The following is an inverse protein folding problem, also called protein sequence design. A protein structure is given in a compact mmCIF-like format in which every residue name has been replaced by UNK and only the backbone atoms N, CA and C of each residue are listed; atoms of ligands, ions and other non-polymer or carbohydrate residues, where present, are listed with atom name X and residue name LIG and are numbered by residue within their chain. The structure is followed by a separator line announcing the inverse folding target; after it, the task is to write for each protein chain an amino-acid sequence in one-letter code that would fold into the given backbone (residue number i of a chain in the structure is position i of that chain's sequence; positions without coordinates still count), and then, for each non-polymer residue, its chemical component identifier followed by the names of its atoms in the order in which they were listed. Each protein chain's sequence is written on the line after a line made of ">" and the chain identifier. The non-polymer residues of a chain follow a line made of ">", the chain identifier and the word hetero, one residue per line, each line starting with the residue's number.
data_IF_268180645834
#
_entry.id   IF_268180645834
#
_cell.length_a   1.000
_cell.length_b   1.000
_cell.length_c   1.000
_cell.angle_alpha   90.00
_cell.angle_beta   90.00
_cell.angle_gamma   90.00
#
_symmetry.space_group_name_H-M   'P 1'
#
loop_
_entity.id
_entity.type
_entity.pdbx_description
1 polymer ?
#
# COMPACT_ATOMS: atom_id res chain seq x y z
N UNK A 1 -3.10 14.43 45.04
CA UNK A 1 -2.92 13.23 44.89
C UNK A 1 -4.14 12.59 43.68
N UNK A 2 -4.52 12.93 43.10
CA UNK A 2 -5.70 12.58 42.20
C UNK A 2 -6.02 12.77 40.50
N UNK A 3 -6.26 12.24 39.53
CA UNK A 3 -6.23 12.67 38.07
C UNK A 3 -7.45 12.15 38.10
N UNK A 4 -8.50 12.66 36.95
CA UNK A 4 -9.74 12.06 36.43
C UNK A 4 -8.81 12.02 34.93
N UNK A 5 -9.70 10.72 34.32
CA UNK A 5 -9.92 10.53 33.08
C UNK A 5 -10.05 11.49 32.05
N UNK A 6 -9.66 12.08 30.87
CA UNK A 6 -9.77 13.22 29.88
C UNK A 6 -11.31 12.73 29.71
N UNK A 7 -12.25 11.25 29.99
CA UNK A 7 -13.37 11.54 29.67
C UNK A 7 -14.12 11.86 30.63
N UNK A 8 -13.76 11.73 31.64
CA UNK A 8 -14.90 12.43 33.14
C UNK A 8 -15.49 10.99 33.65
N UNK A 9 -15.30 9.94 33.22
CA UNK A 9 -15.65 8.73 33.49
C UNK A 9 -15.08 7.81 35.01
N UNK A 10 -13.55 8.54 35.28
CA UNK A 10 -12.93 7.61 35.98
C UNK A 10 -11.62 8.73 36.48
N UNK A 11 -11.81 8.42 37.76
CA UNK A 11 -10.61 8.93 38.65
C UNK A 11 -9.52 8.00 39.37
N UNK A 12 -8.60 8.60 39.18
CA UNK A 12 -7.49 7.91 39.74
C UNK A 12 -6.59 8.19 41.04
N UNK A 13 -6.72 8.11 42.50
CA UNK A 13 -6.01 8.59 43.54
C UNK A 13 -5.19 7.43 43.92
N UNK A 14 -4.12 8.43 44.14
CA UNK A 14 -2.88 7.91 44.71
C UNK A 14 -2.97 8.29 46.31
N UNK A 15 -3.32 6.27 47.30
CA UNK A 15 -3.40 6.80 48.52
C UNK A 15 -2.35 5.92 49.15
N UNK A 16 -1.35 6.78 50.87
CA UNK A 16 -0.24 6.16 51.29
C UNK A 16 -0.69 5.39 52.17
N UNK A 17 -0.88 4.09 52.67
CA UNK A 17 -1.69 3.48 53.86
C UNK A 17 -0.37 2.78 54.88
N UNK A 18 0.02 3.40 56.01
CA UNK A 18 0.62 2.61 56.93
C UNK A 18 0.24 1.57 57.49
N UNK A 19 1.08 0.07 57.81
CA UNK A 19 0.71 -1.42 58.02
C UNK A 19 1.98 -1.59 59.00
N UNK A 20 1.33 -2.09 60.08
CA UNK A 20 1.94 -2.72 61.05
C UNK A 20 2.25 -4.22 60.18
N UNK A 21 3.78 -4.32 59.63
CA UNK A 21 4.46 -5.25 59.52
C UNK A 21 3.96 -6.71 60.97
N UNK A 22 4.37 -7.96 60.92
CA UNK A 22 5.09 -8.88 61.29
C UNK A 22 5.84 -8.81 62.69
N UNK A 23 7.14 -8.19 62.13
CA UNK A 23 7.77 -7.67 63.06
C UNK A 23 7.08 -6.39 64.03
N UNK A 24 6.17 -5.50 63.88
CA UNK A 24 6.17 -4.70 64.73
C UNK A 24 6.15 -2.95 64.04
N UNK A 25 7.19 -3.23 62.73
CA UNK A 25 7.44 -1.94 62.51
C UNK A 25 6.34 -1.51 61.52
N UNK A 26 6.15 -0.08 61.22
CA UNK A 26 5.03 0.34 60.71
C UNK A 26 5.51 0.91 59.45
N UNK A 27 5.00 -0.12 58.07
CA UNK A 27 5.68 -0.33 56.70
C UNK A 27 4.31 0.80 55.80
N UNK A 28 5.52 1.71 55.17
CA UNK A 28 4.05 2.46 54.30
C UNK A 28 3.96 1.77 52.90
N UNK A 29 2.89 1.27 52.44
CA UNK A 29 1.95 0.34 51.47
C UNK A 29 1.65 1.94 50.63
N UNK A 30 2.05 1.94 49.36
CA UNK A 30 1.89 2.97 48.03
C UNK A 30 0.60 2.11 47.53
N UNK A 31 -0.68 2.90 47.01
CA UNK A 31 -1.92 2.24 46.41
C UNK A 31 -2.50 3.06 45.75
N UNK A 32 -2.57 2.96 43.99
CA UNK A 32 -2.82 3.46 43.59
C UNK A 32 -4.56 2.88 43.12
N UNK A 33 -5.49 4.14 43.66
CA UNK A 33 -7.09 2.89 43.55
C UNK A 33 -7.87 3.94 42.33
N UNK A 34 -8.37 3.07 41.72
CA UNK A 34 -9.34 3.68 40.72
C UNK A 34 -11.00 3.50 40.82
N UNK A 35 -11.49 4.79 40.39
CA UNK A 35 -12.83 4.85 40.90
C UNK A 35 -13.77 5.38 39.74
N UNK A 36 -15.16 4.42 39.30
CA UNK A 36 -15.71 4.95 38.62
C UNK A 36 -16.58 5.84 38.96
N UNK A 37 -16.86 7.46 38.02
CA UNK A 37 -17.48 8.15 38.28
C UNK A 37 -19.44 7.62 37.84
N UNK A 38 -20.18 8.15 39.07
CA UNK A 38 -21.47 7.67 38.03
C UNK A 38 -21.85 8.72 36.88
N UNK A 39 -22.44 8.41 36.18
CA UNK A 39 -22.91 9.48 34.80
C UNK A 39 -24.28 9.69 34.76
N UNK A 40 -24.79 9.83 35.85
CA UNK A 40 -26.31 10.68 36.27
C UNK A 40 -25.99 11.93 36.31
N UNK A 41 -26.28 12.26 35.55
CA UNK A 41 -26.71 14.25 35.66
C UNK A 41 -27.65 14.23 36.84
N UNK A 42 -28.45 13.55 37.68
CA UNK A 42 -29.56 13.76 38.52
C UNK A 42 -28.84 13.77 39.94
N UNK A 43 -27.52 13.59 40.06
CA UNK A 43 -26.58 13.29 41.54
C UNK A 43 -26.17 14.74 41.51
N UNK A 44 -25.68 15.30 40.47
CA UNK A 44 -25.22 17.08 40.62
C UNK A 44 -26.51 17.81 41.28
N UNK A 45 -27.40 17.55 41.44
CA UNK A 45 -28.46 18.34 41.91
C UNK A 45 -28.22 18.16 43.63
N UNK A 46 -27.97 16.82 44.02
CA UNK A 46 -28.17 16.74 45.70
C UNK A 46 -27.41 17.11 46.33
N UNK A 47 -27.22 17.63 47.50
CA UNK A 47 -26.50 18.40 48.51
C UNK A 47 -25.77 17.15 49.10
N UNK A 48 -25.73 16.23 48.69
CA UNK A 48 -25.36 14.78 49.62
C UNK A 48 -24.09 14.33 48.98
N UNK A 49 -22.81 13.93 49.90
CA UNK A 49 -22.06 13.71 49.43
C UNK A 49 -21.55 11.84 48.69
N UNK A 50 -20.74 12.22 47.25
CA UNK A 50 -20.87 11.40 46.53
C UNK A 50 -19.96 10.24 47.04
N UNK A 51 -20.68 9.02 47.53
CA UNK A 51 -19.47 7.71 48.09
C UNK A 51 -19.38 6.81 46.75
N UNK A 52 -17.39 7.10 46.34
CA UNK A 52 -17.54 5.84 45.29
C UNK A 52 -16.53 5.08 46.27
N UNK A 53 -16.79 3.93 45.45
CA UNK A 53 -16.18 2.74 46.06
C UNK A 53 -14.76 1.98 44.76
N UNK A 54 -13.85 2.06 45.50
CA UNK A 54 -12.32 1.79 44.20
C UNK A 54 -13.27 0.47 43.67
N UNK A 55 -13.09 0.67 42.04
CA UNK A 55 -13.21 -0.49 41.40
C UNK A 55 -11.74 -1.50 40.84
N UNK A 56 -10.65 -0.81 41.27
CA UNK A 56 -9.51 -1.52 40.75
C UNK A 56 -8.31 -0.34 41.90
N UNK A 57 -7.77 -1.36 42.69
CA UNK A 57 -6.46 -1.48 43.70
C UNK A 57 -5.44 -2.44 43.05
N UNK A 58 -4.76 -0.95 43.04
CA UNK A 58 -2.97 -1.39 42.68
C UNK A 58 -1.95 -1.32 43.62
N UNK A 59 -1.74 -2.52 44.47
CA UNK A 59 -0.70 -2.42 45.48
C UNK A 59 1.11 -2.37 45.01
N UNK A 60 1.45 -1.24 45.33
CA UNK A 60 3.07 -1.19 44.87
C UNK A 60 4.03 -1.68 45.64
N UNK A 61 4.94 -1.33 45.56
CA UNK A 61 6.56 -1.61 46.29
C UNK A 61 5.84 -1.90 47.72
N UNK A 62 6.47 -2.60 48.70
CA UNK A 62 6.18 -2.17 50.27
C UNK A 62 7.23 -1.42 50.76
N UNK A 63 7.12 -0.35 51.66
CA UNK A 63 8.10 0.56 51.94
C UNK A 63 7.93 1.89 51.05
N UNK A 64 7.11 1.77 50.79
CA UNK A 64 7.03 2.94 49.10
C UNK A 64 5.42 3.98 49.18
N UNK A 65 5.60 4.92 49.40
CA UNK A 65 4.20 5.56 48.93
C UNK A 65 3.87 6.45 47.92
N UNK A 66 2.58 6.19 47.87
CA UNK A 66 2.65 6.91 46.04
C UNK A 66 2.49 9.04 46.75
N UNK A 67 3.35 9.77 45.90
CA UNK A 67 2.90 11.27 46.11
C UNK A 67 2.47 11.45 45.14
N UNK A 68 2.27 10.98 43.76
CA UNK A 68 1.35 12.31 42.86
C UNK A 68 1.13 10.69 41.99
N UNK A 69 -0.33 11.04 41.34
CA UNK A 69 -0.98 10.37 40.43
C UNK A 69 -1.61 11.12 39.44
N UNK A 70 -1.03 10.99 37.96
CA UNK A 70 -1.42 11.73 37.21
C UNK A 70 -2.05 10.93 35.69
N UNK A 71 -3.28 11.01 35.24
CA UNK A 71 -3.55 10.60 34.24
C UNK A 71 -3.20 10.79 32.65
N UNK A 72 -2.72 10.79 31.64
CA UNK A 72 -2.22 11.40 30.38
C UNK A 72 -3.68 11.84 29.68
N UNK A 73 -3.31 13.13 29.20
CA UNK A 73 -4.45 14.24 28.90
C UNK A 73 -5.04 13.37 27.27
N UNK A 74 -3.99 12.36 26.18
CA UNK A 74 -4.62 11.87 25.22
C UNK A 74 -4.14 10.12 25.04
N UNK A 75 -3.79 9.95 26.13
CA UNK A 75 -3.17 8.80 26.41
C UNK A 75 -3.63 8.03 27.37
N UNK A 76 -4.15 6.27 26.99
CA UNK A 76 -4.81 5.42 28.26
C UNK A 76 -3.38 5.21 29.11
N UNK A 77 -3.03 5.94 29.54
CA UNK A 77 -1.65 5.83 30.58
C UNK A 77 -1.65 6.07 32.08
N UNK A 78 -1.18 5.94 32.88
CA UNK A 78 -1.63 6.39 34.71
C UNK A 78 0.01 6.31 35.11
N UNK A 79 0.67 7.96 35.05
CA UNK A 79 1.79 7.48 35.95
C UNK A 79 1.52 7.67 37.14
N UNK A 80 2.17 7.23 37.82
CA UNK A 80 2.59 7.10 39.58
C UNK A 80 3.96 7.33 39.86
N UNK A 81 3.97 8.39 40.42
CA UNK A 81 5.20 8.64 41.29
C UNK A 81 5.38 8.62 42.84
N UNK A 82 6.45 7.88 42.84
CA UNK A 82 6.87 7.64 44.28
C UNK A 82 7.66 7.92 44.99
N UNK A 83 7.49 7.85 46.40
CA UNK A 83 8.66 8.48 47.82
C UNK A 83 10.07 8.11 47.06
N UNK A 84 10.56 6.93 46.52
CA UNK A 84 11.79 6.50 46.25
C UNK A 84 12.26 6.77 45.02
N UNK A 85 11.41 7.29 44.51
CA UNK A 85 11.63 8.43 43.04
C UNK A 85 11.43 7.91 42.05
N UNK A 86 11.33 6.67 42.77
CA UNK A 86 10.54 4.95 41.14
C UNK A 86 9.12 6.11 40.30
N UNK A 87 9.00 5.71 39.23
CA UNK A 87 8.34 6.33 38.41
C UNK A 87 7.39 4.56 37.83
N UNK A 88 5.86 4.13 38.25
CA UNK A 88 5.99 3.33 37.48
C UNK A 88 4.38 4.12 36.05
N UNK A 89 4.21 3.50 35.29
CA UNK A 89 3.72 3.63 34.29
C UNK A 89 2.41 2.53 34.10
N UNK A 90 1.11 2.97 34.06
CA UNK A 90 0.41 1.72 34.24
C UNK A 90 -0.53 2.01 33.13
N UNK A 91 -0.56 1.21 31.72
CA UNK A 91 -0.99 1.38 30.63
C UNK A 91 -1.61 -0.16 30.31
N UNK A 92 -2.59 -0.06 29.36
CA UNK A 92 -3.08 -1.11 28.53
C UNK A 92 -2.28 -1.38 27.45
N UNK A 93 -1.58 -2.72 26.74
CA UNK A 93 -0.63 -2.70 25.56
C UNK A 93 -2.14 -3.36 24.33
N UNK A 94 -3.24 -3.17 23.92
CA UNK A 94 -4.14 -2.84 23.37
C UNK A 94 -4.64 -1.77 23.40
N UNK A 95 -5.00 -1.36 23.97
CA UNK A 95 -5.76 0.38 23.79
C UNK A 95 -4.59 1.69 23.79
N UNK A 96 -3.46 1.53 24.68
CA UNK A 96 -2.72 2.31 24.83
C UNK A 96 -1.27 2.51 23.38
N UNK A 97 -1.61 3.31 22.76
CA UNK A 97 -0.59 2.94 21.30
C UNK A 97 0.57 3.74 20.98
N UNK A 98 1.25 4.71 22.30
CA UNK A 98 2.51 5.32 21.67
C UNK A 98 2.75 5.80 23.12
N UNK A 99 3.72 6.30 23.91
CA UNK A 99 4.89 6.80 25.00
C UNK A 99 5.07 5.90 25.32
N UNK A 100 4.62 5.25 26.85
CA UNK A 100 5.61 3.66 27.47
C UNK A 100 5.15 2.37 26.78
N UNK A 101 4.50 2.16 25.34
CA UNK A 101 4.68 0.76 24.73
C UNK A 101 5.77 1.06 23.91
N UNK A 102 6.01 2.32 23.40
CA UNK A 102 7.56 3.00 22.66
C UNK A 102 8.43 2.49 23.42
N UNK A 103 8.55 2.10 24.80
CA UNK A 103 10.06 2.58 25.55
C UNK A 103 10.04 0.70 25.24
N UNK A 104 8.74 0.30 25.85
CA UNK A 104 8.49 -1.61 26.65
C UNK A 104 8.60 -1.95 25.35
N UNK A 105 7.99 -2.09 24.17
CA UNK A 105 8.45 -2.39 22.73
C UNK A 105 9.90 -2.28 21.84
N UNK A 106 10.65 -1.62 22.85
CA UNK A 106 12.39 -1.69 22.58
C UNK A 106 12.83 -2.69 23.49
N UNK A 107 13.00 -3.85 22.67
CA UNK A 107 13.69 -5.07 22.80
C UNK A 107 15.15 -4.23 23.12
N UNK A 108 15.89 -4.43 24.67
CA UNK A 108 17.57 -3.50 24.85
C UNK A 108 17.76 -4.35 23.32
N UNK A 109 18.67 -3.96 22.28
CA UNK A 109 19.34 -4.48 21.15
C UNK A 109 20.22 -5.27 22.03
N UNK A 110 20.41 -6.57 21.54
CA UNK A 110 21.44 -7.78 21.80
C UNK A 110 22.37 -6.94 22.91
N UNK A 111 22.34 -7.69 24.16
CA UNK A 111 23.33 -7.21 25.14
C UNK A 111 24.74 -7.11 24.43
N UNK A 112 25.60 -6.02 24.39
CA UNK A 112 26.27 -5.81 23.72
C UNK A 112 27.58 -6.12 24.51
N UNK A 113 28.06 -7.00 23.85
CA UNK A 113 29.30 -7.66 24.42
C UNK A 113 30.13 -6.88 25.06
N UNK A 114 30.38 -7.39 26.48
CA UNK A 114 31.28 -6.35 27.54
C UNK A 114 32.44 -6.06 27.20
N UNK A 115 33.07 -6.19 25.70
CA UNK A 115 34.07 -5.57 25.56
C UNK A 115 33.65 -4.04 24.84
N UNK A 116 32.35 -4.05 23.84
CA UNK A 116 32.03 -3.11 23.04
C UNK A 116 31.21 -1.74 24.24
N UNK A 117 30.96 -2.24 25.31
CA UNK A 117 30.62 -1.47 26.78
C UNK A 117 32.23 -0.82 27.52
N UNK A 118 32.86 -1.47 27.47
CA UNK A 118 34.10 -1.18 27.78
C UNK A 118 34.95 -0.23 26.96
N UNK A 119 34.48 -0.11 25.66
CA UNK A 119 35.11 0.67 24.83
C UNK A 119 33.98 1.80 24.41
N UNK A 120 33.08 2.15 24.67
CA UNK A 120 31.72 3.05 24.81
C UNK A 120 32.29 3.36 26.28
N UNK A 121 32.64 2.79 27.59
CA UNK A 121 33.23 4.14 28.65
C UNK A 121 34.38 4.44 28.11
N UNK A 122 35.78 4.12 27.48
CA UNK A 122 36.28 5.05 27.77
C UNK A 122 36.44 6.16 26.58
N UNK A 123 35.18 6.86 26.17
CA UNK A 123 35.17 8.20 25.30
C UNK A 123 35.34 8.99 26.26
N UNK A 124 36.40 10.18 26.13
CA UNK A 124 36.44 11.45 27.25
C UNK A 124 34.62 12.08 26.74
N UNK A 125 34.50 12.60 27.82
CA UNK A 125 32.94 13.55 27.40
C UNK A 125 33.03 14.71 27.08
N UNK A 126 34.15 14.89 26.71
CA UNK A 126 34.66 16.58 26.18
C UNK A 126 34.95 16.86 24.95
N UNK A 127 34.23 15.76 24.02
CA UNK A 127 34.34 16.61 22.66
C UNK A 127 32.52 16.05 22.52
N UNK A 128 31.93 17.08 21.78
CA UNK A 128 30.89 17.88 21.68
C UNK A 128 30.21 16.88 19.82
N UNK A 129 29.95 15.52 20.51
CA UNK A 129 29.31 14.81 19.72
C UNK A 129 28.66 13.38 20.18
N UNK A 130 28.08 13.17 21.84
CA UNK A 130 27.61 12.48 22.07
C UNK A 130 26.03 11.83 21.78
N UNK A 131 26.60 11.23 20.76
CA UNK A 131 25.71 10.38 20.02
C UNK A 131 25.88 9.54 18.99
N UNK A 132 27.57 9.47 18.60
CA UNK A 132 27.81 8.14 17.47
C UNK A 132 28.00 6.88 18.35
N UNK A 133 27.33 6.11 17.74
CA UNK A 133 27.74 4.69 18.40
C UNK A 133 28.77 4.76 17.64
N UNK A 134 29.95 3.95 18.31
CA UNK A 134 31.37 3.42 17.87
C UNK A 134 31.06 2.86 16.41
N UNK A 135 30.35 2.60 15.86
CA UNK A 135 30.02 1.63 14.42
C UNK A 135 31.48 2.32 13.20
N UNK A 136 31.63 3.58 13.08
CA UNK A 136 32.52 3.88 12.52
C UNK A 136 33.59 5.42 12.87
N UNK A 137 34.89 4.77 13.96
CA UNK A 137 35.26 6.35 13.90
C UNK A 137 36.32 6.10 12.13
N UNK A 138 35.74 7.43 11.33
CA UNK A 138 36.19 7.45 10.08
C UNK A 138 37.76 8.15 10.16
N UNK A 139 38.86 7.87 9.73
CA UNK A 139 39.85 8.59 9.18
C UNK A 139 39.99 9.31 8.49
N UNK A 140 40.47 10.91 8.28
CA UNK A 140 40.28 11.85 7.75
C UNK A 140 40.58 11.43 5.96
N UNK A 141 40.95 10.53 6.20
CA UNK A 141 41.61 9.81 4.71
C UNK A 141 41.25 8.49 4.05
N UNK A 142 39.61 8.28 5.18
CA UNK A 142 39.25 6.91 4.79
C UNK A 142 38.39 7.27 3.18
N UNK A 143 38.68 6.45 2.63
CA UNK A 143 37.92 5.85 1.07
C UNK A 143 36.55 6.05 1.97
N UNK A 144 36.12 6.75 0.50
CA UNK A 144 34.33 6.76 0.56
C UNK A 144 33.29 5.96 1.12
N UNK A 145 34.15 4.61 0.15
CA UNK A 145 33.20 3.11 0.14
C UNK A 145 33.37 3.02 1.63
N UNK A 146 34.57 3.41 2.52
CA UNK A 146 35.14 2.57 3.99
C UNK A 146 34.25 3.85 4.97
N UNK A 147 34.09 5.16 4.44
CA UNK A 147 33.45 6.28 4.56
C UNK A 147 31.82 6.31 5.00
N UNK A 148 31.79 5.56 6.17
CA UNK A 148 30.18 5.80 7.26
C UNK A 148 29.32 5.84 5.77
N UNK A 149 28.93 5.57 5.32
CA UNK A 149 27.43 6.17 4.63
C UNK A 149 26.12 5.80 5.00
N UNK A 150 25.59 6.45 5.64
CA UNK A 150 24.43 5.78 6.44
C UNK A 150 23.66 4.61 5.55
N UNK A 151 23.60 3.28 6.34
CA UNK A 151 23.21 2.19 5.41
C UNK A 151 22.06 2.40 4.64
N UNK A 152 20.67 3.21 5.09
CA UNK A 152 19.85 4.12 4.33
C UNK A 152 20.03 4.56 3.29
N UNK A 153 20.80 5.23 2.90
CA UNK A 153 20.98 6.27 1.96
C UNK A 153 21.77 5.24 0.70
N UNK A 154 22.87 4.31 1.62
CA UNK A 154 23.67 3.14 0.94
C UNK A 154 22.54 2.33 -0.55
N UNK A 155 20.94 1.79 0.36
CA UNK A 155 20.23 1.40 -0.19
C UNK A 155 19.13 1.89 -0.54
N UNK A 156 19.23 3.41 -0.83
CA UNK A 156 18.16 4.81 -1.73
C UNK A 156 19.34 4.32 -2.98
N UNK A 157 20.58 4.84 -2.65
CA UNK A 157 21.18 4.97 -4.18
C UNK A 157 21.36 3.52 -5.31
N UNK A 158 21.01 2.28 -4.20
CA UNK A 158 21.70 1.26 -4.73
C UNK A 158 20.00 0.76 -5.57
N UNK A 159 18.70 1.09 -5.09
CA UNK A 159 17.44 1.12 -5.40
C UNK A 159 17.37 2.16 -6.32
N UNK A 160 17.59 3.48 -6.35
CA UNK A 160 17.38 4.10 -7.75
C UNK A 160 18.72 3.90 -8.75
N UNK A 161 19.93 3.33 -8.38
CA UNK A 161 20.54 2.63 -9.76
C UNK A 161 19.54 1.26 -10.17
N UNK A 162 19.60 0.69 -9.44
CA UNK A 162 18.61 -0.55 -9.92
C UNK A 162 17.64 -0.03 -10.83
N UNK A 163 16.22 0.99 -10.35
CA UNK A 163 15.36 1.78 -10.84
C UNK A 163 16.37 2.23 -13.05
N UNK A 164 17.30 2.65 -12.58
CA UNK A 164 18.16 3.40 -13.74
C UNK A 164 18.32 2.53 -14.61
N UNK A 165 18.52 1.32 -14.67
CA UNK A 165 18.88 -0.13 -15.31
C UNK A 165 17.83 -0.56 -16.10
N UNK A 166 16.88 -0.36 -15.64
CA UNK A 166 15.56 -0.74 -16.58
C UNK A 166 15.61 0.38 -17.75
N UNK A 167 15.95 -0.48 -18.58
CA UNK A 167 16.03 0.38 -19.94
C UNK A 167 14.47 -0.30 -20.47
N UNK A 168 13.78 0.44 -21.16
CA UNK A 168 12.56 0.47 -21.95
C UNK A 168 12.97 -0.42 -22.59
N UNK A 169 12.04 -1.88 -23.27
CA UNK A 169 12.28 -2.98 -23.83
C UNK A 169 12.03 -3.04 -25.08
N UNK A 170 12.65 -3.04 -26.15
CA UNK A 170 12.49 -2.39 -27.38
C UNK A 170 11.01 -3.20 -28.11
N UNK A 171 10.33 -2.33 -28.31
CA UNK A 171 8.85 -1.89 -28.64
C UNK A 171 8.88 -3.44 -29.69
N UNK A 172 7.97 -4.35 -29.26
CA UNK A 172 8.16 -5.50 -30.24
C UNK A 172 7.28 -5.24 -31.30
N UNK A 173 7.99 -5.70 -32.76
CA UNK A 173 7.74 -5.88 -34.28
C UNK A 173 6.79 -6.52 -34.31
N UNK A 174 5.65 -6.66 -33.33
CA UNK A 174 4.73 -7.86 -33.49
C UNK A 174 3.65 -6.99 -33.93
N UNK A 175 3.50 -7.32 -34.96
CA UNK A 175 2.21 -6.35 -35.04
C UNK A 175 1.06 -6.97 -34.89
N UNK A 176 0.14 -5.84 -33.99
CA UNK A 176 -0.69 -6.26 -32.82
C UNK A 176 -0.81 -6.84 -31.48
N UNK A 177 -1.29 -6.27 -30.72
CA UNK A 177 -2.18 -5.97 -29.66
C UNK A 177 -0.83 -6.26 -28.08
N UNK A 178 -0.77 -4.98 -27.41
CA UNK A 178 -1.18 -5.49 -25.61
C UNK A 178 -1.32 -4.13 -25.24
N UNK A 179 -2.24 -3.45 -25.02
CA UNK A 179 -1.97 -2.14 -24.01
C UNK A 179 -3.64 -1.61 -23.79
N UNK A 180 -4.16 -3.03 -23.01
CA UNK A 180 -5.53 -2.89 -22.32
C UNK A 180 -6.41 -1.77 -22.61
N UNK A 181 -7.85 -3.08 -23.47
CA UNK A 181 -8.32 -1.78 -24.04
C UNK A 181 -9.09 -2.94 -25.15
N UNK A 182 -10.20 -3.64 -24.96
CA UNK A 182 -10.95 -4.40 -25.62
C UNK A 182 -11.93 -3.37 -26.12
N UNK A 183 -11.36 -3.20 -27.93
CA UNK A 183 -12.50 -3.02 -28.69
C UNK A 183 -13.62 -1.75 -28.56
N UNK A 184 -12.87 -0.61 -28.56
CA UNK A 184 -14.07 0.26 -28.57
C UNK A 184 -13.26 2.09 -29.05
N UNK A 185 -12.85 1.61 -30.23
CA UNK A 185 -12.64 2.90 -30.98
C UNK A 185 -11.81 2.94 -32.26
N UNK A 186 -12.88 1.95 -33.22
CA UNK A 186 -12.01 2.23 -34.50
C UNK A 186 -12.51 3.32 -35.42
N UNK A 187 -11.30 3.97 -35.34
CA UNK A 187 -11.72 5.76 -35.67
C UNK A 187 -12.42 5.88 -37.07
N UNK A 188 -13.47 6.51 -36.99
CA UNK A 188 -14.73 6.88 -38.29
C UNK A 188 -13.46 6.28 -39.89
N UNK A 189 -12.21 6.97 -39.97
CA UNK A 189 -11.23 6.64 -41.02
C UNK A 189 -11.33 4.93 -41.49
N UNK A 190 -10.69 3.97 -40.09
CA UNK A 190 -11.14 3.10 -40.63
C UNK A 190 -11.87 2.21 -41.11
N UNK A 191 -13.13 2.53 -40.53
CA UNK A 191 -14.56 2.34 -41.05
C UNK A 191 -14.93 2.92 -42.69
N UNK A 192 -14.25 3.74 -43.07
CA UNK A 192 -14.67 4.04 -44.47
C UNK A 192 -13.62 3.61 -45.35
N UNK A 193 -12.59 3.12 -45.28
CA UNK A 193 -11.29 2.61 -45.58
C UNK A 193 -11.78 0.73 -46.02
N UNK A 194 -12.07 0.22 -44.75
CA UNK A 194 -12.74 -1.05 -44.94
C UNK A 194 -13.75 -1.50 -46.11
N UNK A 195 -14.90 -0.25 -45.99
CA UNK A 195 -16.54 -0.55 -46.50
C UNK A 195 -16.02 0.13 -47.89
N UNK A 196 -15.01 0.97 -48.60
CA UNK A 196 -14.76 1.49 -49.96
C UNK A 196 -13.98 0.11 -50.51
N UNK A 197 -13.75 -0.93 -49.86
CA UNK A 197 -12.14 -2.17 -50.45
C UNK A 197 -13.34 -2.86 -50.93
N UNK A 198 -14.37 -3.29 -50.28
CA UNK A 198 -15.37 -4.52 -50.37
C UNK A 198 -15.76 -4.27 -51.54
N UNK A 199 -16.59 -2.80 -51.78
CA UNK A 199 -17.39 -2.77 -52.83
C UNK A 199 -16.08 -2.64 -54.45
N UNK A 200 -15.42 -2.42 -54.39
CA UNK A 200 -14.09 -2.45 -55.80
C UNK A 200 -13.83 -3.64 -55.55
N UNK A 201 -13.89 -4.89 -55.18
CA UNK A 201 -13.57 -6.28 -54.96
C UNK A 201 -14.49 -6.60 -55.74
N UNK A 202 -16.28 -6.40 -55.96
CA UNK A 202 -17.15 -7.05 -56.88
C UNK A 202 -16.78 -6.25 -58.20
N UNK A 203 -16.36 -4.82 -58.53
CA UNK A 203 -16.05 -4.46 -59.41
C UNK A 203 -14.89 -4.96 -60.21
N UNK A 204 -13.94 -5.53 -59.29
CA UNK A 204 -12.64 -6.14 -59.87
C UNK A 204 -12.38 -7.18 -60.40
N UNK A 205 -13.37 -7.54 -59.60
CA UNK A 205 -14.69 -9.11 -60.33
C UNK A 205 -15.37 -9.41 -61.18
N UNK A 206 -15.93 -8.12 -61.82
CA UNK A 206 -16.55 -7.86 -62.83
C UNK A 206 -15.47 -7.77 -64.10
N UNK A 207 -14.37 -7.16 -63.82
CA UNK A 207 -13.70 -6.76 -64.74
C UNK A 207 -12.59 -7.72 -65.54
N UNK A 208 -12.73 -9.03 -64.59
CA UNK A 208 -11.62 -10.30 -64.82
C UNK A 208 -12.53 -11.48 -65.63
N UNK A 209 -13.74 -11.36 -66.02
CA UNK A 209 -14.68 -12.20 -66.80
C UNK A 209 -14.34 -11.79 -68.65
N UNK A 210 -13.68 -12.79 -68.95
CA UNK A 210 -13.89 -12.63 -70.65
C UNK A 210 -15.13 -12.08 -71.35
N UNK A 211 -14.78 -10.93 -72.52
CA UNK A 211 -16.18 -9.97 -73.09
C UNK A 211 -17.00 -11.24 -73.83
N UNK A 212 -16.73 -12.46 -74.11
CA UNK A 212 -17.29 -13.52 -74.72
C UNK A 212 -18.45 -14.18 -74.03
N UNK A 213 -18.09 -14.37 -72.93
CA UNK A 213 -18.83 -14.85 -72.07
C UNK A 213 -20.16 -13.55 -71.50
N UNK A 214 -20.06 -12.68 -71.43
CA UNK A 214 -20.70 -11.68 -71.27
C UNK A 214 -21.64 -11.48 -72.49
N UNK A 215 -21.53 -11.07 -73.56
CA UNK A 215 -22.04 -11.05 -74.69
C UNK A 215 -22.96 -12.57 -74.86
N UNK A 216 -22.59 -13.69 -74.40
CA UNK A 216 -23.62 -14.92 -74.26
C UNK A 216 -24.76 -14.69 -73.58
N UNK A 217 -24.24 -13.81 -72.25
CA UNK A 217 -25.65 -13.89 -70.90
C UNK A 217 -26.67 -12.86 -71.53
N UNK A 218 -26.15 -11.73 -72.64
CA UNK A 218 -27.08 -10.62 -72.82
C UNK A 218 -27.80 -11.48 -74.03
N UNK A 219 -27.10 -12.21 -74.53
CA UNK A 219 -28.67 -13.36 -75.50
C UNK A 219 -29.47 -14.10 -75.01
N UNK A 220 -29.19 -14.85 -73.70
CA UNK A 220 -30.36 -15.40 -73.01
C UNK A 220 -31.49 -14.72 -72.69
N UNK A 221 -31.54 -13.03 -73.23
CA UNK A 221 -32.71 -12.64 -72.06
C UNK A 221 -33.53 -11.64 -72.75
N UNK A 222 -32.93 -11.82 -73.99
CA UNK A 222 -33.14 -10.63 -75.12
C UNK A 222 -33.28 -10.19 -76.70
N UNK A 223 -34.12 -11.14 -77.20
CA UNK A 223 -34.56 -11.41 -78.52
C UNK A 223 -35.08 -10.18 -79.29
N UNK A 224 -34.68 -8.89 -79.03
CA UNK A 224 -35.39 -8.09 -79.91
C UNK A 224 -35.44 -7.40 -81.39
N UNK A 225 -35.09 -8.47 -82.38
CA UNK A 225 -34.50 -7.71 -83.32
C UNK A 225 -35.23 -9.28 -84.29
N UNK A 226 -35.96 -10.40 -83.71
CA UNK A 226 -36.86 -11.56 -84.33
C UNK A 226 -37.73 -10.67 -85.32
N UNK A 227 -38.24 -9.74 -84.97
CA UNK A 227 -38.89 -8.70 -85.72
C UNK A 227 -38.78 -8.20 -87.10
N UNK A 228 -37.81 -7.65 -87.33
CA UNK A 228 -37.17 -7.14 -88.57
C UNK A 228 -36.37 -8.21 -89.55
N UNK A 229 -36.89 -9.02 -90.47
CA UNK A 229 -36.00 -10.20 -91.17
C UNK A 229 -35.10 -9.53 -91.49
N UNK A 230 -34.34 -10.34 -91.74
CA UNK A 230 -32.54 -10.74 -91.97
C UNK A 230 -31.76 -10.31 -90.62
N UNK A 231 -31.04 -11.28 -90.00
CA UNK A 231 -30.07 -11.06 -89.65
C UNK A 231 -29.08 -12.89 -89.64
N UNK A 232 -28.05 -12.97 -90.79
CA UNK A 232 -27.04 -14.48 -90.35
C UNK A 232 -26.62 -14.15 -89.20
N UNK A 233 -26.54 -15.07 -88.36
CA UNK A 233 -25.75 -15.31 -87.04
C UNK A 233 -24.28 -15.08 -87.37
N UNK A 234 -23.83 -13.90 -87.05
CA UNK A 234 -21.78 -13.85 -87.66
C UNK A 234 -21.16 -14.40 -86.41
N UNK A 235 -21.44 -15.19 -85.65
CA UNK A 235 -21.03 -15.30 -84.24
C UNK A 235 -20.80 -16.90 -84.44
N UNK A 236 -19.31 -16.80 -83.56
CA UNK A 236 -18.99 -18.42 -83.15
C UNK A 236 -20.09 -19.12 -82.22
N UNK A 237 -19.98 -20.57 -82.19
CA UNK A 237 -21.02 -20.93 -81.86
C UNK A 237 -20.90 -21.49 -80.61
N UNK A 238 -19.25 -21.41 -80.00
CA UNK A 238 -18.79 -22.27 -78.97
C UNK A 238 -18.28 -21.08 -78.23
N UNK A 239 -18.20 -21.30 -76.79
CA UNK A 239 -17.72 -20.10 -75.68
C UNK A 239 -15.93 -20.96 -75.79
N UNK A 240 -15.03 -20.30 -75.39
CA UNK A 240 -13.44 -20.50 -75.50
C UNK A 240 -12.59 -21.56 -74.81
N UNK A 241 -13.38 -21.66 -73.68
CA UNK A 241 -13.63 -23.00 -72.94
C UNK A 241 -14.39 -24.14 -73.57
N UNK A 242 -14.85 -24.18 -73.75
CA UNK A 242 -15.30 -25.26 -74.86
C UNK A 242 -14.68 -25.58 -76.00
N UNK A 243 -14.37 -24.91 -76.69
CA UNK A 243 -13.46 -25.39 -77.97
C UNK A 243 -11.65 -25.34 -76.78
N UNK A 244 -11.02 -25.30 -75.90
CA UNK A 244 -10.58 -25.69 -75.27
C UNK A 244 -10.58 -26.89 -74.39
N UNK A 245 -11.72 -27.11 -74.13
CA UNK A 245 -11.48 -28.51 -73.82
C UNK A 245 -12.11 -29.56 -74.66
N UNK A 246 -12.89 -29.68 -75.70
CA UNK A 246 -12.79 -30.42 -77.25
C UNK A 246 -11.37 -30.48 -77.59
N UNK A 247 -10.47 -29.34 -77.68
CA UNK A 247 -9.08 -29.73 -78.59
C UNK A 247 -8.57 -30.64 -77.18
N UNK A 248 -8.80 -30.45 -75.90
CA UNK A 248 -7.92 -31.51 -75.06
C UNK A 248 -8.79 -32.72 -75.48
N UNK A 249 -9.62 -33.21 -75.99
CA UNK A 249 -10.39 -34.60 -75.79
C UNK A 249 -10.14 -34.97 -77.49
N UNK A 250 -9.53 -34.53 -77.94
CA UNK A 250 -9.35 -34.85 -79.57
C UNK A 250 -7.75 -35.16 -79.25
#
# INVERSE_FOLDING_TARGET
>A
NSSFRPNGKFVVAGTSEYRNNDDGKLEQIGQVKLFKLPSSKKQAASNEPIRLSALLTLSTRTGVGAIQVQWHSKLNQIFAAFSDGSLDIYFDRTFSTKGATVAAGRQLGKEQDALSELLASRIPTGSAGGLRRLEDIQTPNALPLFGGRNRRKREQEKEETEAKKHKPMPPSNAKIMAGGGSSATVTFQQFVANSSLSKNKDMLAKKSRDPREELFRYQEGKDYMRAAGDTTVVLADKTMEEEQQDSKKK
#
